data_IF_033313215796
#
_entry.id   IF_033313215796
#
_cell.length_a   1.000
_cell.length_b   1.000
_cell.length_c   1.000
_cell.angle_alpha   90.00
_cell.angle_beta   90.00
_cell.angle_gamma   90.00
#
_symmetry.space_group_name_H-M   'P 1'
#
loop_
_entity.id
_entity.type
_entity.pdbx_description
1 polymer ?
#
# COMPACT_ATOMS: atom_id res chain seq x y z
N UNK A 1 17.15 10.08 -20.07
CA UNK A 1 18.31 9.78 -19.65
C UNK A 1 19.59 10.17 -18.35
N UNK A 2 19.16 11.75 -18.98
CA UNK A 2 20.37 12.48 -17.45
C UNK A 2 20.05 12.03 -16.05
N UNK A 3 18.32 12.22 -15.80
CA UNK A 3 18.49 11.24 -14.64
C UNK A 3 18.74 9.76 -13.88
N UNK A 4 18.88 8.74 -14.99
CA UNK A 4 19.32 7.56 -14.61
C UNK A 4 21.38 7.63 -14.38
N UNK A 5 22.03 8.46 -14.89
CA UNK A 5 23.51 8.97 -15.43
C UNK A 5 23.44 9.24 -13.87
N UNK A 6 22.78 10.41 -13.26
CA UNK A 6 22.84 10.49 -11.81
C UNK A 6 22.54 10.14 -10.99
N UNK A 7 21.32 8.88 -11.11
CA UNK A 7 21.39 7.95 -10.23
C UNK A 7 22.40 7.30 -9.79
N UNK A 8 22.88 6.90 -11.14
CA UNK A 8 23.91 5.77 -10.84
C UNK A 8 25.04 5.84 -10.47
N UNK A 9 26.03 7.50 -10.91
CA UNK A 9 26.41 8.07 -10.07
C UNK A 9 26.64 8.59 -8.78
N UNK A 10 25.54 8.88 -8.08
CA UNK A 10 24.87 8.85 -6.45
C UNK A 10 25.09 7.38 -5.98
N UNK A 11 24.41 6.23 -6.62
CA UNK A 11 24.92 4.86 -6.06
C UNK A 11 26.10 4.33 -6.10
N UNK A 12 27.24 4.76 -7.04
CA UNK A 12 28.32 4.36 -7.31
C UNK A 12 29.18 4.93 -6.41
N UNK A 13 28.74 6.64 -5.97
CA UNK A 13 29.54 7.28 -4.93
C UNK A 13 29.54 6.89 -3.63
N UNK A 14 28.40 6.43 -3.28
CA UNK A 14 27.72 5.71 -2.20
C UNK A 14 28.47 4.33 -1.41
N UNK A 15 28.97 3.65 -3.11
CA UNK A 15 29.30 2.09 -2.76
C UNK A 15 30.88 2.25 -2.68
N UNK A 16 31.83 3.28 -3.39
CA UNK A 16 33.11 3.25 -3.50
C UNK A 16 33.27 3.85 -2.18
N UNK A 17 33.74 3.40 -1.35
CA UNK A 17 34.20 3.90 0.27
C UNK A 17 35.44 4.49 -0.03
N UNK A 18 35.99 4.00 -1.08
CA UNK A 18 37.97 4.44 -0.78
C UNK A 18 37.98 5.15 -1.60
N UNK A 19 37.25 5.69 -2.61
CA UNK A 19 36.91 6.36 -3.77
C UNK A 19 38.06 6.59 -4.69
N UNK A 20 38.65 4.56 -4.99
CA UNK A 20 39.72 4.25 -5.98
C UNK A 20 38.68 5.21 -7.49
N UNK A 21 37.56 5.23 -7.68
CA UNK A 21 37.01 5.50 -9.08
C UNK A 21 36.92 4.11 -9.64
N UNK A 22 37.11 2.83 -8.58
CA UNK A 22 36.20 1.75 -9.20
C UNK A 22 35.72 0.55 -7.85
N UNK A 23 35.31 -0.34 -7.90
CA UNK A 23 34.46 -1.03 -7.38
C UNK A 23 34.98 -2.62 -6.99
N UNK A 24 35.38 -2.75 -6.13
CA UNK A 24 36.22 -4.18 -5.45
C UNK A 24 34.48 -4.81 -5.32
N UNK A 25 35.25 -6.37 -5.49
CA UNK A 25 34.31 -7.06 -5.24
C UNK A 25 33.35 -7.35 -4.12
N UNK A 26 33.93 -6.82 -2.87
CA UNK A 26 33.70 -7.00 -1.77
C UNK A 26 32.54 -5.42 -2.10
N UNK A 27 32.59 -4.39 -2.26
CA UNK A 27 32.04 -3.08 -2.36
C UNK A 27 30.84 -3.55 -3.01
N UNK A 28 31.33 -4.09 -4.14
CA UNK A 28 30.49 -4.30 -5.32
C UNK A 28 28.89 -5.64 -4.24
N UNK A 29 29.95 -6.29 -4.27
CA UNK A 29 28.90 -7.07 -2.98
C UNK A 29 28.16 -6.67 -1.98
N UNK A 30 28.49 -5.62 -1.05
CA UNK A 30 27.95 -4.87 -0.32
C UNK A 30 26.92 -3.95 -0.51
N UNK A 31 26.82 -3.19 -1.81
CA UNK A 31 25.99 -2.66 -2.64
C UNK A 31 24.76 -3.25 -3.00
N UNK A 32 25.36 -4.13 -3.81
CA UNK A 32 24.07 -5.07 -4.11
C UNK A 32 23.27 -5.76 -2.90
N UNK A 33 24.02 -5.99 -2.01
CA UNK A 33 23.10 -5.99 -0.87
C UNK A 33 22.37 -5.61 -0.30
N UNK A 34 22.91 -4.29 -0.29
CA UNK A 34 21.98 -2.79 0.62
C UNK A 34 21.20 -2.71 -0.76
N UNK A 35 21.27 -3.00 -2.17
CA UNK A 35 19.93 -2.66 -3.11
C UNK A 35 18.98 -3.32 -3.03
N UNK A 36 19.25 -5.36 -2.51
CA UNK A 36 18.33 -6.05 -2.46
C UNK A 36 17.23 -6.16 -1.23
N UNK A 37 17.83 -5.06 -0.03
CA UNK A 37 17.23 -5.07 1.27
C UNK A 37 16.19 -3.61 1.01
N UNK A 38 16.62 -2.88 -0.44
CA UNK A 38 16.14 -1.94 -0.90
C UNK A 38 14.92 -2.34 -1.99
N UNK A 39 14.95 -3.31 -2.12
CA UNK A 39 14.17 -3.93 -3.41
C UNK A 39 12.70 -4.36 -2.50
N UNK A 40 12.10 -3.26 -2.18
CA UNK A 40 10.86 -3.48 -1.70
C UNK A 40 10.12 -4.47 -0.49
N UNK A 41 10.43 -3.72 0.50
CA UNK A 41 9.38 -3.71 1.35
C UNK A 41 8.54 -2.93 1.26
N UNK A 42 7.46 -3.64 0.65
CA UNK A 42 5.96 -2.32 0.50
C UNK A 42 5.63 -1.86 2.22
N UNK A 43 4.78 -1.03 1.68
CA UNK A 43 4.51 -0.36 3.22
C UNK A 43 3.54 -1.56 3.64
N UNK A 44 3.78 -1.80 5.22
CA UNK A 44 3.35 -2.61 6.09
C UNK A 44 1.42 -2.47 6.13
N UNK A 45 0.83 -2.17 5.38
CA UNK A 45 -0.36 -2.00 5.12
C UNK A 45 -1.41 -3.02 4.85
N UNK A 46 -2.91 -2.87 5.60
CA UNK A 46 -3.87 -3.41 5.43
C UNK A 46 -3.77 -4.06 4.09
N UNK A 47 -3.69 -2.83 3.11
CA UNK A 47 -3.95 -2.92 1.95
C UNK A 47 -2.90 -3.27 0.87
N UNK A 48 -1.88 -3.99 1.13
CA UNK A 48 -0.60 -4.49 0.61
C UNK A 48 -0.47 -5.70 0.64
N UNK A 49 -1.49 -6.08 2.37
CA UNK A 49 -1.68 -7.68 2.65
C UNK A 49 -2.50 -8.27 2.11
N UNK A 50 -3.77 -7.39 1.82
CA UNK A 50 -4.89 -7.83 1.15
C UNK A 50 -4.55 -8.06 -0.22
N UNK A 51 -4.05 -7.19 -0.88
CA UNK A 51 -3.46 -7.19 -2.83
C UNK A 51 -2.41 -8.44 -2.94
N UNK A 52 -1.57 -8.26 -1.94
CA UNK A 52 -0.65 -10.14 -2.27
C UNK A 52 -1.70 -10.87 -1.43
N UNK A 53 -2.31 -11.16 -0.71
CA UNK A 53 -3.14 -12.58 -0.55
C UNK A 53 -3.94 -12.07 -1.56
N UNK A 54 -5.00 -11.98 -2.06
CA UNK A 54 -5.76 -11.82 -3.48
C UNK A 54 -4.46 -12.74 -4.49
N UNK A 55 -3.37 -11.86 -4.62
CA UNK A 55 -2.40 -12.17 -5.74
C UNK A 55 -1.34 -13.75 -5.57
N UNK A 56 -1.14 -14.11 -4.36
CA UNK A 56 -1.38 -15.61 -4.24
C UNK A 56 -2.11 -16.56 -4.12
N UNK A 57 -3.60 -16.14 -3.58
CA UNK A 57 -4.73 -16.87 -4.22
C UNK A 57 -4.50 -17.17 -5.53
N UNK A 58 -4.84 -16.27 -6.45
CA UNK A 58 -5.01 -16.49 -7.67
C UNK A 58 -3.95 -17.97 -8.15
N UNK A 59 -2.43 -17.02 -7.75
CA UNK A 59 -1.62 -17.88 -8.26
C UNK A 59 -1.47 -19.31 -8.12
N UNK A 60 -1.93 -19.76 -6.61
CA UNK A 60 -2.13 -20.96 -6.52
C UNK A 60 -3.41 -21.72 -6.88
N UNK A 61 -4.41 -20.81 -7.17
CA UNK A 61 -5.29 -21.13 -8.06
C UNK A 61 -4.83 -21.98 -9.71
N UNK A 62 -4.04 -20.64 -10.48
CA UNK A 62 -3.59 -21.40 -11.77
C UNK A 62 -2.42 -22.56 -12.10
N UNK A 63 -1.89 -22.13 -10.68
CA UNK A 63 -0.86 -23.41 -10.42
C UNK A 63 -1.31 -24.76 -10.58
N UNK A 64 -2.96 -25.20 -10.19
CA UNK A 64 -3.65 -26.36 -9.62
C UNK A 64 -4.04 -26.98 -10.93
N UNK A 65 -4.49 -25.87 -11.60
CA UNK A 65 -4.82 -25.92 -13.47
C UNK A 65 -4.01 -26.49 -13.82
N UNK A 66 -2.52 -26.05 -14.20
CA UNK A 66 -1.30 -26.12 -14.83
C UNK A 66 -0.57 -27.88 -14.54
N UNK A 67 -0.86 -28.54 -13.28
CA UNK A 67 -0.80 -29.86 -13.35
C UNK A 67 -1.46 -30.74 -14.15
N UNK A 68 -2.67 -30.12 -14.58
CA UNK A 68 -3.36 -31.29 -15.43
C UNK A 68 -2.57 -30.81 -17.01
N UNK A 69 -2.20 -30.10 -17.42
CA UNK A 69 -1.58 -29.65 -19.54
C UNK A 69 -0.36 -29.06 -19.13
N UNK A 70 0.68 -29.68 -19.95
CA UNK A 70 1.90 -29.33 -20.39
C UNK A 70 2.24 -28.27 -19.57
N UNK A 71 3.07 -28.10 -18.91
CA UNK A 71 4.44 -27.06 -18.72
C UNK A 71 5.44 -26.48 -19.26
N UNK A 72 4.07 -25.70 -19.83
CA UNK A 72 4.62 -24.33 -20.95
C UNK A 72 5.04 -23.57 -19.64
N UNK A 73 5.65 -22.90 -20.24
CA UNK A 73 6.55 -22.20 -18.73
C UNK A 73 5.50 -20.62 -19.07
N UNK A 74 4.59 -21.05 -18.00
CA UNK A 74 3.65 -19.85 -17.86
C UNK A 74 4.45 -18.61 -17.28
N UNK A 75 4.92 -17.48 -17.95
CA UNK A 75 5.41 -16.25 -17.04
C UNK A 75 4.60 -15.84 -15.96
N UNK A 76 4.71 -16.59 -15.20
CA UNK A 76 3.76 -15.53 -13.60
C UNK A 76 4.09 -14.37 -13.56
N UNK A 77 3.28 -13.70 -13.60
CA UNK A 77 3.20 -12.09 -13.69
C UNK A 77 3.67 -11.58 -12.30
N UNK A 78 4.67 -11.13 -12.19
CA UNK A 78 5.12 -10.49 -10.60
C UNK A 78 4.09 -9.55 -10.54
N UNK A 79 4.31 -9.47 -8.63
CA UNK A 79 3.44 -8.81 -8.12
C UNK A 79 3.68 -7.54 -7.91
N UNK A 80 2.30 -6.55 -8.57
CA UNK A 80 2.38 -4.71 -8.59
C UNK A 80 1.10 -4.43 -7.80
N UNK A 81 2.01 -3.49 -6.73
CA UNK A 81 0.82 -3.01 -5.50
C UNK A 81 -0.05 -1.47 -6.53
N UNK A 82 -0.94 -1.93 -6.21
CA UNK A 82 -1.10 -0.64 -6.65
C UNK A 82 -2.34 0.09 -5.46
N UNK A 83 -1.26 1.70 -5.01
CA UNK A 83 -1.91 2.31 -4.25
C UNK A 83 -3.29 2.77 -4.35
N UNK A 84 -3.93 3.07 -3.04
CA UNK A 84 -5.58 3.10 -3.29
C UNK A 84 -5.82 5.00 -2.85
N UNK A 85 -4.99 5.39 -2.18
CA UNK A 85 -4.76 6.56 -1.18
C UNK A 85 -4.99 6.11 0.31
N UNK A 86 -4.87 7.02 0.88
CA UNK A 86 -4.56 6.79 2.56
C UNK A 86 -6.09 7.91 3.43
N UNK A 87 -6.60 7.43 4.05
CA UNK A 87 -7.38 7.98 5.19
C UNK A 87 -7.00 7.90 6.70
N UNK A 88 -7.21 9.26 7.21
CA UNK A 88 -6.77 9.59 8.82
C UNK A 88 -8.07 9.95 9.45
N UNK A 89 -8.49 9.55 10.70
CA UNK A 89 -9.33 10.60 10.88
C UNK A 89 -8.33 10.82 12.19
N UNK A 90 -8.65 12.37 12.38
CA UNK A 90 -7.88 13.30 13.03
C UNK A 90 -8.57 13.94 14.17
N UNK A 91 -9.96 13.73 14.73
CA UNK A 91 -10.34 13.86 15.85
C UNK A 91 -11.48 14.92 15.46
N UNK A 92 -12.75 15.50 16.41
CA UNK A 92 -13.29 16.13 16.31
C UNK A 92 -14.66 16.37 15.33
N UNK A 93 -14.57 14.88 15.22
CA UNK A 93 -15.46 14.62 13.56
C UNK A 93 -15.50 14.49 12.73
N UNK A 94 -13.31 15.51 12.53
CA UNK A 94 -12.89 15.57 11.19
C UNK A 94 -12.13 14.10 10.92
N UNK A 95 -11.90 13.93 9.06
CA UNK A 95 -10.54 13.15 8.83
C UNK A 95 -10.01 14.18 7.47
N UNK A 96 -8.85 13.26 7.46
CA UNK A 96 -8.39 13.40 6.23
C UNK A 96 -8.22 12.66 5.14
N UNK A 97 -8.57 12.34 3.56
CA UNK A 97 -8.45 11.89 2.59
C UNK A 97 -7.85 12.59 1.57
N UNK A 98 -6.49 11.21 1.22
CA UNK A 98 -6.06 11.49 0.10
C UNK A 98 -5.74 10.47 -0.88
N UNK A 99 -6.02 10.72 -2.03
CA UNK A 99 -5.96 9.43 -3.00
C UNK A 99 -4.80 10.15 -4.42
N UNK A 100 -4.25 11.19 -3.60
CA UNK A 100 -2.67 11.06 -4.57
C UNK A 100 -2.38 9.48 -4.88
N UNK A 101 -1.48 10.14 -6.14
CA UNK A 101 -1.02 8.52 -6.86
C UNK A 101 -1.56 7.39 -6.77
N UNK A 102 -3.23 7.30 -6.51
CA UNK A 102 -4.08 6.28 -6.30
C UNK A 102 -4.65 5.91 -7.99
N UNK A 103 -5.23 6.98 -8.54
CA UNK A 103 -5.80 7.36 -9.83
C UNK A 103 -5.34 8.15 -10.63
N UNK A 104 -4.67 7.63 -12.37
CA UNK A 104 -4.49 8.98 -12.93
C UNK A 104 -5.35 9.90 -13.41
N UNK A 105 -6.47 9.34 -12.93
CA UNK A 105 -7.55 10.65 -13.74
C UNK A 105 -8.31 11.20 -12.14
N UNK A 106 -8.34 10.62 -10.93
CA UNK A 106 -8.24 11.25 -9.81
C UNK A 106 -7.02 12.56 -9.99
N UNK A 107 -5.90 11.92 -9.74
CA UNK A 107 -4.75 13.35 -9.99
C UNK A 107 -4.62 14.79 -11.14
N UNK A 108 -5.04 13.76 -12.50
CA UNK A 108 -5.68 15.10 -13.53
C UNK A 108 -6.43 16.05 -12.80
N UNK A 109 -7.38 15.63 -12.20
CA UNK A 109 -8.32 16.92 -11.74
C UNK A 109 -7.24 17.83 -10.46
N UNK A 110 -5.93 17.33 -9.76
CA UNK A 110 -5.37 18.06 -9.02
C UNK A 110 -6.08 17.85 -7.37
N UNK A 111 -7.03 17.07 -7.51
CA UNK A 111 -7.66 16.75 -6.19
C UNK A 111 -6.91 16.85 -4.81
N UNK A 112 -6.53 17.78 -3.88
CA UNK A 112 -6.27 18.38 -3.02
C UNK A 112 -7.24 16.69 -2.01
N UNK A 113 -5.96 16.83 -0.88
CA UNK A 113 -6.67 16.07 -0.03
C UNK A 113 -7.73 16.63 0.58
N UNK A 114 -8.49 16.05 0.79
CA UNK A 114 -9.81 15.91 1.10
C UNK A 114 -9.78 16.22 2.77
N UNK A 115 -9.90 17.29 3.77
CA UNK A 115 -10.47 17.70 5.18
C UNK A 115 -11.31 17.77 5.62
N UNK A 116 -11.83 17.61 7.12
CA UNK A 116 -12.69 18.18 7.51
C UNK A 116 -13.99 16.84 7.85
N UNK A 117 -14.98 17.51 7.89
CA UNK A 117 -16.68 16.47 8.62
C UNK A 117 -16.84 16.14 7.38
N UNK A 118 -16.73 16.61 6.27
CA UNK A 118 -17.65 15.78 4.55
C UNK A 118 -16.58 14.50 4.70
N UNK A 119 -15.01 14.62 5.00
CA UNK A 119 -14.10 13.44 5.08
C UNK A 119 -14.49 12.41 5.90
N UNK A 120 -15.03 13.37 7.00
CA UNK A 120 -15.21 11.95 7.91
C UNK A 120 -15.89 11.30 7.62
N UNK A 121 -17.72 11.49 7.19
CA UNK A 121 -18.33 11.06 6.44
C UNK A 121 -18.00 10.12 5.25
N UNK A 122 -16.99 10.44 4.44
CA UNK A 122 -16.54 9.35 3.51
C UNK A 122 -15.45 8.58 3.92
N UNK A 123 -14.70 8.51 4.99
CA UNK A 123 -13.77 7.63 5.60
C UNK A 123 -14.58 6.57 6.54
N UNK A 124 -15.91 7.10 6.81
CA UNK A 124 -17.05 5.82 7.40
C UNK A 124 -17.01 5.22 6.77
N UNK A 125 -17.93 5.89 4.96
CA UNK A 125 -18.19 4.88 4.44
C UNK A 125 -17.32 4.14 3.54
N UNK A 126 -15.91 4.40 3.68
CA UNK A 126 -14.85 3.34 3.07
C UNK A 126 -14.81 2.47 4.04
N UNK A 127 -15.50 2.57 5.27
CA UNK A 127 -14.69 1.74 6.63
C UNK A 127 -15.83 0.53 6.22
N UNK A 128 -17.47 1.01 6.28
CA UNK A 128 -18.50 0.22 5.91
C UNK A 128 -18.29 -0.68 4.61
N UNK A 129 -17.59 -0.28 3.85
CA UNK A 129 -17.31 -0.85 2.45
C UNK A 129 -16.24 -2.20 2.50
N UNK A 130 -15.60 -1.90 3.11
CA UNK A 130 -13.68 -2.60 3.36
C UNK A 130 -14.23 -3.93 4.76
N UNK A 131 -15.44 -3.65 5.62
CA UNK A 131 -15.71 -4.97 6.33
C UNK A 131 -16.50 -5.69 5.68
N UNK A 132 -16.27 -7.13 5.95
CA UNK A 132 -16.10 -8.60 5.24
C UNK A 132 -18.00 -9.41 5.30
N UNK A 133 -18.43 -8.52 6.54
CA UNK A 133 -19.62 -8.90 6.58
C UNK A 133 -20.53 -8.33 6.81
N UNK A 134 -21.77 -8.60 6.30
CA UNK A 134 -23.44 -7.66 6.78
C UNK A 134 -23.50 -7.12 8.69
N UNK A 135 -22.76 -8.61 9.18
CA UNK A 135 -23.37 -8.32 10.91
C UNK A 135 -22.10 -7.29 11.14
N UNK A 136 -21.10 -7.05 10.73
CA UNK A 136 -19.84 -6.10 11.26
C UNK A 136 -20.89 -5.18 11.02
N UNK A 137 -21.25 -4.73 9.60
CA UNK A 137 -21.30 -3.56 9.01
C UNK A 137 -22.78 -3.03 9.83
N UNK A 138 -23.31 -3.68 10.31
CA UNK A 138 -24.61 -3.11 11.13
C UNK A 138 -24.44 -3.17 12.05
N UNK A 139 -23.42 -3.75 13.03
CA UNK A 139 -22.96 -3.29 14.43
C UNK A 139 -22.04 -2.05 14.38
N UNK A 140 -21.30 -2.36 13.25
CA UNK A 140 -20.47 -0.64 13.15
C UNK A 140 -21.45 0.63 13.12
N UNK A 141 -22.38 1.02 11.79
CA UNK A 141 -23.80 1.05 11.88
C UNK A 141 -24.12 2.14 13.62
N UNK A 142 -24.74 0.78 13.54
CA UNK A 142 -25.32 0.91 15.34
C UNK A 142 -24.56 1.62 16.12
N UNK A 143 -23.28 1.46 16.58
CA UNK A 143 -22.72 2.13 17.33
C UNK A 143 -22.38 3.55 16.94
N UNK A 144 -22.23 3.87 15.56
CA UNK A 144 -22.04 5.00 15.20
C UNK A 144 -23.26 6.23 15.58
N UNK A 145 -24.73 5.18 15.07
CA UNK A 145 -25.54 6.43 15.56
C UNK A 145 -25.89 6.19 17.09
N UNK A 146 -25.89 5.19 17.88
CA UNK A 146 -25.94 5.21 19.62
C UNK A 146 -24.62 6.53 19.68
N UNK A 147 -23.68 6.76 19.40
CA UNK A 147 -22.43 7.40 19.81
C UNK A 147 -23.07 8.69 19.59
N UNK A 148 -23.79 9.03 18.40
CA UNK A 148 -24.31 10.55 17.82
C UNK A 148 -25.61 10.96 18.64
N UNK A 149 -26.24 10.17 19.49
CA UNK A 149 -27.52 10.33 20.11
C UNK A 149 -26.99 10.08 21.75
N UNK A 150 -26.22 9.85 22.20
CA UNK A 150 -26.02 9.02 23.47
C UNK A 150 -24.78 9.60 24.10
N UNK A 151 -23.60 9.85 23.00
CA UNK A 151 -22.16 10.17 22.88
C UNK A 151 -21.58 8.79 23.12
N UNK A 152 -19.89 8.91 23.56
CA UNK A 152 -19.65 7.65 23.85
C UNK A 152 -19.62 7.15 24.80
N UNK A 153 -20.21 5.67 25.00
CA UNK A 153 -19.89 4.73 26.28
C UNK A 153 -18.33 4.66 26.71
N UNK A 154 -18.84 5.27 27.85
CA UNK A 154 -17.16 5.28 28.93
C UNK A 154 -16.85 4.61 29.95
N UNK A 155 -18.24 4.11 30.52
CA UNK A 155 -18.46 2.63 31.54
C UNK A 155 -17.12 1.80 31.39
N UNK A 156 -16.14 1.68 32.02
CA UNK A 156 -15.14 0.90 32.05
C UNK A 156 -15.03 -0.22 33.27
N UNK A 157 -16.61 -0.54 33.13
CA UNK A 157 -16.52 -1.57 34.44
C UNK A 157 -17.44 -2.92 34.08
#
# INVERSE_FOLDING_TARGET
>A
LEIISKSIEKAFEEADKDKSGTLTLAELHSALGKADTKIRALPATAQVASQEGSFVADLLNQLKDTQSNNYEQQSLKSFRYKHMGSLAYVGGDEAVVDFTGSKPILDMFNLKPLSGRSAAYLWKSFYLTEMFTGRTKTLLAFDWVRTQFFGRDISRY
#
